data_IF_422571653798
#
_entry.id   IF_422571653798
#
_cell.length_a   1.000
_cell.length_b   1.000
_cell.length_c   1.000
_cell.angle_alpha   90.00
_cell.angle_beta   90.00
_cell.angle_gamma   90.00
#
_symmetry.space_group_name_H-M   'P 1'
#
loop_
_entity.id
_entity.type
_entity.pdbx_description
1 polymer ?
#
# COMPACT_ATOMS: atom_id res chain seq x y z
N UNK A 1 -5.03 -5.43 -6.43
CA UNK A 1 -3.67 -5.10 -6.56
C UNK A 1 -3.30 -5.02 -4.80
N UNK A 2 -1.96 -5.23 -5.20
CA UNK A 2 -1.22 -5.56 -3.69
C UNK A 2 -0.57 -3.98 -3.60
N UNK A 3 -0.40 -3.67 -2.53
CA UNK A 3 0.18 -2.45 -2.02
C UNK A 3 1.34 -2.88 -1.03
N UNK A 4 2.45 -2.37 -1.09
CA UNK A 4 4.18 -2.78 -0.77
C UNK A 4 4.74 -2.34 0.25
N UNK A 5 5.31 -2.21 1.09
CA UNK A 5 6.17 -1.43 2.03
C UNK A 5 6.67 -0.07 1.20
N UNK A 6 7.26 -0.77 0.27
CA UNK A 6 8.12 0.32 -0.67
C UNK A 6 6.97 1.08 -1.32
N UNK A 7 5.75 0.96 -1.77
CA UNK A 7 4.59 1.77 -1.93
C UNK A 7 4.36 3.36 -0.91
N UNK A 8 4.58 2.43 0.64
CA UNK A 8 4.35 3.29 1.38
C UNK A 8 5.13 4.44 1.35
N UNK A 9 6.41 3.78 1.50
CA UNK A 9 7.48 4.84 1.50
C UNK A 9 7.67 5.62 0.87
N UNK A 10 7.44 5.76 -0.42
CA UNK A 10 7.16 6.23 -1.51
C UNK A 10 6.28 7.22 -1.01
N UNK A 11 5.58 7.31 -0.02
CA UNK A 11 4.28 8.20 0.31
C UNK A 11 5.00 9.28 1.17
N UNK A 12 5.86 8.73 1.40
CA UNK A 12 6.74 9.25 2.71
C UNK A 12 6.42 8.78 4.19
N UNK A 13 5.18 7.65 4.05
CA UNK A 13 5.40 6.71 5.49
C UNK A 13 6.55 6.31 5.86
N UNK A 14 7.00 6.73 6.94
CA UNK A 14 8.35 6.12 7.76
C UNK A 14 7.66 4.89 8.43
N UNK A 15 8.70 4.01 9.05
CA UNK A 15 8.48 3.03 9.38
C UNK A 15 7.86 2.92 11.19
N UNK A 16 8.67 4.06 11.42
CA UNK A 16 7.98 4.20 13.18
C UNK A 16 6.55 4.37 12.91
N UNK A 17 5.98 4.94 11.74
CA UNK A 17 4.32 5.59 11.91
C UNK A 17 3.71 4.27 11.37
N UNK A 18 4.22 3.09 10.47
CA UNK A 18 4.04 1.94 10.08
C UNK A 18 3.72 1.11 11.12
N UNK A 19 4.87 0.44 11.86
CA UNK A 19 4.61 -0.08 13.15
C UNK A 19 3.74 0.09 14.41
N UNK A 20 3.43 1.65 14.32
CA UNK A 20 2.29 1.99 15.05
C UNK A 20 0.92 1.87 14.26
N UNK A 21 0.75 1.85 12.99
CA UNK A 21 -0.13 1.67 12.44
C UNK A 21 -0.92 0.16 12.49
N UNK A 22 0.28 -0.64 12.29
CA UNK A 22 -0.13 -2.31 12.48
C UNK A 22 0.51 -2.74 13.89
N UNK A 23 -0.16 -3.71 14.34
CA UNK A 23 -0.93 -4.67 13.72
C UNK A 23 -2.93 -4.57 13.38
N UNK A 24 -3.02 -4.46 12.48
CA UNK A 24 -4.66 -4.50 12.56
C UNK A 24 -4.48 -5.65 11.80
N UNK A 25 -6.18 -6.03 12.24
CA UNK A 25 -7.10 -7.39 11.24
C UNK A 25 -6.07 -8.42 11.30
N UNK A 26 -5.18 -8.48 12.24
CA UNK A 26 -4.60 -9.80 12.23
C UNK A 26 -3.14 -9.52 10.95
N UNK A 27 -2.93 -8.52 10.36
CA UNK A 27 -2.04 -8.02 9.49
C UNK A 27 -1.12 -7.30 10.32
N UNK A 28 0.35 -8.13 10.45
CA UNK A 28 1.86 -7.25 11.34
C UNK A 28 2.17 -6.45 10.24
N UNK A 29 3.13 -5.63 11.14
CA UNK A 29 3.81 -4.82 10.38
C UNK A 29 4.89 -5.66 9.37
N UNK A 30 5.12 -6.99 9.59
CA UNK A 30 6.42 -7.60 9.37
C UNK A 30 5.54 -8.24 7.97
N UNK A 31 4.36 -8.91 8.16
CA UNK A 31 3.64 -9.44 7.11
C UNK A 31 3.59 -8.82 5.86
N UNK A 32 3.35 -7.02 6.19
CA UNK A 32 2.76 -6.29 5.14
C UNK A 32 4.86 -6.04 4.31
N UNK A 33 5.79 -6.12 5.69
CA UNK A 33 6.83 -5.88 4.67
C UNK A 33 7.12 -7.43 3.57
N UNK A 34 6.76 -8.36 3.96
CA UNK A 34 7.22 -9.50 3.52
C UNK A 34 6.04 -9.88 2.13
N UNK A 35 4.80 -9.28 2.49
CA UNK A 35 4.04 -10.02 1.14
C UNK A 35 2.91 -8.82 1.09
N UNK A 36 2.58 -8.17 1.30
CA UNK A 36 2.23 -6.58 1.15
C UNK A 36 0.80 -6.79 1.84
N UNK A 37 -0.19 -6.13 1.41
CA UNK A 37 -1.25 -6.44 1.61
C UNK A 37 -2.63 -5.57 0.50
N UNK A 38 -3.58 -6.48 0.49
CA UNK A 38 -4.34 -6.17 -0.36
C UNK A 38 -4.95 -4.03 -0.66
N UNK A 39 -5.11 -3.90 -1.91
CA UNK A 39 -6.00 -2.45 -1.40
C UNK A 39 -7.17 -2.22 -1.37
N UNK A 40 -7.77 -3.80 -1.72
CA UNK A 40 -9.60 -3.85 -1.22
C UNK A 40 -9.15 -3.76 0.28
N UNK A 41 -8.70 -4.40 0.94
CA UNK A 41 -8.59 -4.41 2.71
C UNK A 41 -7.69 -2.85 3.04
N UNK A 42 -6.91 -2.15 2.91
CA UNK A 42 -6.70 -1.01 2.93
C UNK A 42 -8.28 -0.10 2.57
N UNK A 43 -8.86 -0.22 1.73
CA UNK A 43 -9.79 0.62 1.43
C UNK A 43 -10.88 0.20 2.68
N UNK A 44 -10.81 -1.02 2.98
CA UNK A 44 -12.14 -1.57 4.23
C UNK A 44 -11.69 -1.43 5.36
N UNK A 45 -10.68 -0.40 5.79
CA UNK A 45 -10.61 -0.14 6.83
C UNK A 45 -10.51 1.52 7.32
N UNK A 46 -11.17 1.96 6.54
CA UNK A 46 -11.21 3.24 6.62
C UNK A 46 -10.55 4.37 6.54
N UNK A 47 -9.25 3.71 7.04
CA UNK A 47 -8.03 4.61 7.66
C UNK A 47 -8.06 5.57 6.64
N UNK A 48 -7.62 7.02 6.95
CA UNK A 48 -7.09 7.88 5.67
C UNK A 48 -6.31 7.68 4.81
N UNK A 49 -5.12 7.21 6.09
CA UNK A 49 -3.84 6.67 5.28
C UNK A 49 -3.88 5.67 4.70
N UNK A 50 -4.39 4.80 5.35
CA UNK A 50 -4.54 3.62 4.22
C UNK A 50 -5.01 3.22 2.84
N UNK A 51 -6.34 4.27 3.03
CA UNK A 51 -7.14 4.57 1.40
C UNK A 51 -6.13 5.30 0.43
N UNK A 52 -4.99 6.41 1.29
CA UNK A 52 -4.25 6.75 0.13
C UNK A 52 -3.43 5.91 -0.63
N UNK A 53 -2.40 5.24 0.68
CA UNK A 53 -1.88 3.81 -0.29
C UNK A 53 -2.90 3.18 -1.03
N UNK A 54 -3.63 2.63 -0.65
CA UNK A 54 -4.53 2.22 -2.00
C UNK A 54 -4.49 2.88 -3.54
N UNK A 55 -5.49 4.03 -3.11
CA UNK A 55 -5.10 4.72 -4.14
C UNK A 55 -3.47 5.17 -5.02
N UNK A 56 -2.68 5.33 -4.11
CA UNK A 56 -1.30 5.53 -4.72
C UNK A 56 -1.20 4.50 -5.73
N UNK A 57 -1.56 3.17 -5.37
CA UNK A 57 -1.15 1.90 -6.12
C UNK A 57 -1.87 1.61 -7.26
N UNK A 58 -3.10 1.86 -7.15
CA UNK A 58 -4.25 1.95 -7.68
C UNK A 58 -3.75 3.05 -9.14
N UNK A 59 -3.23 4.06 -8.73
CA UNK A 59 -2.43 4.91 -10.03
C UNK A 59 -1.67 4.52 -10.73
N UNK A 60 -0.42 3.86 -9.80
CA UNK A 60 0.63 3.53 -10.51
C UNK A 60 0.32 2.14 -11.21
N UNK A 61 -0.30 1.61 -10.82
CA UNK A 61 -0.79 0.56 -11.72
C UNK A 61 -1.90 0.99 -13.04
N UNK A 62 -2.43 1.68 -12.62
CA UNK A 62 -3.21 2.42 -14.33
C UNK A 62 -2.30 3.12 -15.17
N UNK A 63 -0.99 3.96 -14.27
CA UNK A 63 0.05 4.62 -15.13
C UNK A 63 0.92 3.68 -15.88
N UNK A 64 1.75 2.56 -15.18
CA UNK A 64 2.38 1.94 -15.94
C UNK A 64 1.94 1.51 -17.43
N UNK A 65 0.78 1.03 -17.43
CA UNK A 65 0.87 -0.08 -18.54
C UNK A 65 0.81 0.96 -20.03
N UNK A 66 1.20 2.16 -19.99
CA UNK A 66 0.79 2.67 -20.81
C UNK A 66 2.48 2.76 -21.34
N UNK A 67 3.29 2.54 -20.61
CA UNK A 67 4.65 2.61 -20.99
C UNK A 67 5.06 1.12 -21.72
N UNK A 68 4.52 -0.02 -20.69
CA UNK A 68 4.63 -0.98 -21.42
C UNK A 68 3.96 -0.96 -22.79
N UNK A 69 2.54 -0.66 -22.71
CA UNK A 69 2.28 -0.85 -24.17
C UNK A 69 3.28 -0.11 -24.85
N UNK A 70 3.48 0.59 -25.32
CA UNK A 70 3.90 1.22 -26.04
C UNK A 70 5.66 0.38 -26.54
N UNK A 71 5.81 -0.63 -25.90
CA UNK A 71 6.34 -0.97 -26.14
C UNK A 71 5.91 -2.25 -26.76
#
# INVERSE_FOLDING_TARGET
MIATHLDAKALGYCNAGLRRWFPRDGVTFDLFRQQGVSTDWLRTTGDAMAIRLAEYVERQAASVPNEGAKA
#
